data_IF_536482859829
#
_entry.id   IF_536482859829
#
_cell.length_a   1.000
_cell.length_b   1.000
_cell.length_c   1.000
_cell.angle_alpha   90.00
_cell.angle_beta   90.00
_cell.angle_gamma   90.00
#
_symmetry.space_group_name_H-M   'P 1'
#
loop_
_entity.id
_entity.type
_entity.pdbx_description
1 polymer ?
#
# COMPACT_ATOMS: atom_id res chain seq x y z
N UNK A 1 -15.57 -15.00 -8.90
CA UNK A 1 -14.58 -15.83 -7.91
C UNK A 1 -13.35 -15.80 -8.47
N UNK A 2 -12.34 -16.49 -7.88
CA UNK A 2 -10.53 -16.27 -8.46
C UNK A 2 -10.35 -17.53 -8.69
N UNK A 3 -10.16 -18.01 -9.80
CA UNK A 3 -10.06 -19.21 -10.48
C UNK A 3 -8.40 -20.08 -9.06
N UNK A 4 -7.70 -19.61 -8.90
CA UNK A 4 -7.10 -19.65 -7.91
C UNK A 4 -7.27 -19.96 -6.54
N UNK A 5 -8.22 -19.76 -5.97
CA UNK A 5 -9.03 -20.27 -5.04
C UNK A 5 -9.73 -21.71 -5.22
N UNK A 6 -10.69 -21.49 -6.23
CA UNK A 6 -11.25 -22.70 -6.62
C UNK A 6 -9.97 -23.90 -6.62
N UNK A 7 -8.74 -23.72 -7.23
CA UNK A 7 -7.90 -24.92 -7.56
C UNK A 7 -7.45 -25.35 -6.13
N UNK A 8 -7.12 -24.15 -5.08
CA UNK A 8 -7.12 -24.09 -3.62
C UNK A 8 -8.16 -25.02 -2.87
N UNK A 9 -9.12 -24.61 -3.17
CA UNK A 9 -9.81 -26.15 -2.52
C UNK A 9 -9.69 -27.25 -3.21
N UNK A 10 -9.62 -27.65 -4.31
CA UNK A 10 -9.86 -28.87 -5.23
C UNK A 10 -8.27 -29.52 -4.55
N UNK A 11 -7.23 -28.55 -4.17
CA UNK A 11 -5.84 -29.66 -3.95
C UNK A 11 -6.22 -29.96 -2.30
N UNK A 12 -6.75 -29.03 -1.76
CA UNK A 12 -7.61 -29.35 -0.18
C UNK A 12 -8.36 -30.34 -0.02
N UNK A 13 -9.24 -30.75 -0.72
CA UNK A 13 -10.01 -31.67 -1.00
C UNK A 13 -9.26 -33.22 -1.35
N UNK A 14 -8.48 -32.82 -2.56
CA UNK A 14 -8.12 -34.17 -2.94
C UNK A 14 -6.56 -34.75 -1.14
N UNK A 15 -6.10 -33.52 -1.22
CA UNK A 15 -5.03 -34.04 0.31
C UNK A 15 -5.76 -34.82 1.31
N UNK A 16 -7.17 -34.24 1.78
CA UNK A 16 -7.87 -34.56 2.72
C UNK A 16 -8.45 -35.98 2.14
N UNK A 17 -9.14 -36.11 0.78
CA UNK A 17 -9.36 -37.42 0.48
C UNK A 17 -7.99 -38.57 0.73
N UNK A 18 -6.87 -38.31 0.36
CA UNK A 18 -5.73 -39.10 0.33
C UNK A 18 -5.57 -39.19 1.89
N UNK A 19 -5.88 -38.83 2.65
CA UNK A 19 -4.88 -38.97 4.10
C UNK A 19 -3.88 -38.29 4.30
N UNK A 20 -3.26 -37.28 3.23
CA UNK A 20 -2.35 -36.39 3.66
C UNK A 20 -2.23 -35.29 4.58
N UNK A 21 -2.76 -35.87 5.96
CA UNK A 21 -3.20 -34.51 7.16
C UNK A 21 -1.77 -33.68 7.40
N UNK A 22 -0.85 -34.37 7.05
CA UNK A 22 1.05 -33.41 7.36
C UNK A 22 0.71 -32.31 6.11
N UNK A 23 0.73 -32.83 4.76
CA UNK A 23 0.95 -31.63 3.90
C UNK A 23 -0.32 -31.01 3.68
N UNK A 24 -1.55 -31.61 3.58
CA UNK A 24 -2.66 -30.51 4.10
C UNK A 24 -2.65 -29.11 4.86
N UNK A 25 -2.37 -29.61 6.14
CA UNK A 25 -2.00 -28.82 7.30
C UNK A 25 -0.20 -27.49 6.78
N UNK A 26 0.59 -28.05 6.05
CA UNK A 26 1.30 -27.31 5.40
C UNK A 26 0.83 -26.17 4.47
N UNK A 27 -0.04 -27.10 3.25
CA UNK A 27 -0.50 -26.69 2.22
C UNK A 27 -1.12 -25.53 2.93
N UNK A 28 -2.16 -25.48 3.83
CA UNK A 28 -3.29 -24.29 4.09
C UNK A 28 -2.29 -23.31 5.18
N UNK A 29 -1.17 -23.64 5.72
CA UNK A 29 -0.54 -22.69 6.57
C UNK A 29 0.31 -22.00 5.42
N UNK A 30 0.78 -22.22 3.88
CA UNK A 30 1.16 -21.77 2.84
C UNK A 30 0.35 -20.42 2.22
N UNK A 31 -0.60 -21.07 2.18
CA UNK A 31 -2.04 -20.32 1.54
C UNK A 31 -2.35 -19.10 2.32
N UNK A 32 -2.24 -19.36 3.78
CA UNK A 32 -2.60 -18.37 4.65
C UNK A 32 -1.48 -17.23 4.62
N UNK A 33 -0.23 -17.68 4.00
CA UNK A 33 0.80 -16.59 4.66
C UNK A 33 1.28 -15.95 3.15
N UNK A 34 0.61 -16.43 1.71
CA UNK A 34 0.41 -15.93 0.65
C UNK A 34 0.32 -14.98 0.63
N UNK A 35 1.61 -13.76 0.29
CA UNK A 35 2.00 -12.61 -0.12
C UNK A 35 1.77 -12.03 -1.13
N UNK A 36 1.09 -12.76 -2.00
CA UNK A 36 0.81 -12.37 -3.01
C UNK A 36 -0.84 -12.14 -3.46
N UNK A 37 -1.61 -12.66 -2.15
CA UNK A 37 -3.05 -12.56 -1.80
C UNK A 37 -3.66 -12.76 -2.70
N UNK A 38 -3.51 -14.17 -3.13
CA UNK A 38 -4.30 -14.58 -5.05
C UNK A 38 -4.28 -14.07 -5.98
N UNK A 39 -3.25 -12.79 -6.12
CA UNK A 39 -3.16 -12.34 -7.15
C UNK A 39 -4.50 -11.13 -7.17
N UNK A 40 -4.75 -10.83 -5.95
CA UNK A 40 -6.30 -9.49 -5.79
C UNK A 40 -5.59 -8.77 -5.52
N UNK A 41 -5.78 -7.77 -6.35
CA UNK A 41 -5.16 -6.07 -6.26
C UNK A 41 -5.51 -5.53 -4.75
N UNK A 42 -7.00 -5.73 -4.82
CA UNK A 42 -7.84 -4.90 -3.59
C UNK A 42 -7.35 -5.50 -2.54
N UNK A 43 -7.03 -6.63 -1.96
CA UNK A 43 -6.38 -7.33 -1.20
C UNK A 43 -5.41 -6.71 -0.93
N UNK A 44 -4.20 -6.25 -1.98
CA UNK A 44 -2.69 -6.21 -1.69
C UNK A 44 -3.23 -4.42 -1.47
N UNK A 45 -3.84 -3.96 -2.06
CA UNK A 45 -4.36 -2.02 -1.74
C UNK A 45 -4.58 -2.29 -0.62
N UNK A 46 -5.83 -3.16 0.37
CA UNK A 46 -6.02 -3.45 1.54
C UNK A 46 -5.39 -3.31 2.65
N UNK A 47 -3.97 -4.44 2.55
CA UNK A 47 -2.99 -4.37 3.08
C UNK A 47 -2.04 -3.30 3.14
N UNK A 48 -1.48 -2.26 2.27
CA UNK A 48 -0.70 -1.39 2.05
C UNK A 48 -1.51 -0.32 3.23
N UNK A 49 -2.72 -0.01 2.65
CA UNK A 49 -3.39 0.97 3.98
C UNK A 49 -3.51 0.62 5.04
N UNK A 50 -3.57 -0.87 5.64
CA UNK A 50 -3.43 -1.47 6.84
C UNK A 50 -1.84 -0.66 7.88
N UNK A 51 -0.41 -1.01 6.54
CA UNK A 51 0.71 -0.66 7.40
C UNK A 51 0.71 0.81 7.47
N UNK A 52 -0.01 1.92 6.53
CA UNK A 52 -0.47 2.81 7.08
C UNK A 52 -1.09 3.47 7.97
N UNK A 53 -2.16 2.65 8.23
CA UNK A 53 -3.23 3.07 9.45
C UNK A 53 -2.50 2.64 10.52
N UNK A 54 -1.91 1.54 10.65
CA UNK A 54 -0.65 1.05 12.09
C UNK A 54 0.13 2.02 11.85
N UNK A 55 0.80 3.01 11.53
CA UNK A 55 2.08 3.67 11.13
C UNK A 55 3.37 2.79 11.25
N UNK A 56 3.26 1.44 10.38
CA UNK A 56 4.37 0.85 10.26
C UNK A 56 5.39 0.86 8.99
N UNK A 57 6.26 2.29 9.45
CA UNK A 57 6.18 2.47 7.87
C UNK A 57 7.96 1.28 7.60
N UNK A 58 8.11 0.61 8.51
CA UNK A 58 9.08 -0.74 7.67
C UNK A 58 8.28 -1.98 7.56
N UNK A 59 7.40 -1.98 7.66
CA UNK A 59 6.06 -3.07 7.47
C UNK A 59 5.73 -2.92 5.84
N UNK A 60 5.51 -1.46 5.42
CA UNK A 60 5.12 -1.01 4.35
C UNK A 60 6.13 -0.88 3.68
N UNK A 61 7.53 -0.45 3.35
CA UNK A 61 8.81 -0.64 2.55
C UNK A 61 8.92 -2.21 2.48
N UNK A 62 9.16 -2.90 3.09
CA UNK A 62 9.31 -4.14 3.02
C UNK A 62 8.51 -5.22 2.06
N UNK A 63 6.96 -4.75 2.44
CA UNK A 63 5.96 -5.51 1.55
C UNK A 63 5.78 -4.54 -0.05
N UNK A 64 6.19 -3.13 0.13
CA UNK A 64 6.68 -2.68 -1.53
C UNK A 64 7.88 -3.55 -2.02
N UNK A 65 8.99 -3.69 -1.38
CA UNK A 65 10.27 -4.29 -1.99
C UNK A 65 9.62 -4.88 -2.68
N UNK A 66 8.62 -6.38 -1.77
CA UNK A 66 8.24 -7.27 -2.10
C UNK A 66 7.72 -7.28 -3.78
N UNK A 67 6.81 -6.39 -3.54
CA UNK A 67 5.50 -6.39 -4.93
C UNK A 67 6.55 -5.47 -5.69
N UNK A 68 7.54 -4.81 -5.73
CA UNK A 68 8.40 -4.44 -7.03
C UNK A 68 9.46 -5.37 -7.49
N UNK A 69 10.02 -6.62 -6.89
CA UNK A 69 10.93 -7.65 -6.76
C UNK A 69 10.22 -8.41 -7.56
N UNK A 70 8.28 -8.88 -7.30
CA UNK A 70 7.67 -9.79 -8.37
C UNK A 70 7.21 -9.61 -9.05
N UNK A 71 6.73 -8.20 -9.16
CA UNK A 71 5.35 -7.48 -10.19
C UNK A 71 6.14 -6.71 -10.63
N UNK A 72 6.53 -5.43 -10.33
CA UNK A 72 7.10 -4.66 -11.13
C UNK A 72 7.92 -4.58 -11.80
N UNK A 73 9.09 -5.61 -11.01
CA UNK A 73 9.91 -5.85 -12.23
C UNK A 73 9.90 -6.47 -13.48
N UNK A 74 8.83 -7.42 -13.48
CA UNK A 74 8.09 -7.91 -14.62
C UNK A 74 7.19 -7.52 -15.66
N UNK A 75 7.09 -6.09 -14.85
CA UNK A 75 5.82 -5.48 -15.70
C UNK A 75 6.32 -4.79 -17.14
N UNK A 76 5.84 -5.09 -18.40
CA UNK A 76 5.81 -4.67 -19.39
C UNK A 76 6.81 -3.44 -19.88
N UNK A 77 7.28 -2.73 -20.45
CA UNK A 77 8.21 -1.91 -20.82
C UNK A 77 7.08 -0.49 -21.03
N UNK A 78 5.90 -1.21 -21.66
CA UNK A 78 4.96 -0.02 -21.72
C UNK A 78 4.39 0.47 -20.71
N UNK A 79 4.10 -0.42 -19.82
CA UNK A 79 4.03 -0.17 -18.46
C UNK A 79 4.81 0.64 -17.55
N UNK A 80 6.07 0.56 -17.62
CA UNK A 80 6.84 1.02 -16.77
C UNK A 80 7.10 3.16 -17.29
N UNK A 81 7.19 3.34 -18.26
CA UNK A 81 6.54 4.38 -18.71
C UNK A 81 6.25 5.40 -17.32
N UNK A 82 5.00 4.41 -17.50
CA UNK A 82 3.47 5.26 -16.19
C UNK A 82 3.88 4.94 -14.74
N UNK A 83 4.74 3.79 -14.47
CA UNK A 83 5.10 3.65 -13.17
C UNK A 83 6.72 4.56 -12.56
N UNK A 84 7.27 4.20 -13.57
CA UNK A 84 8.64 5.40 -13.18
C UNK A 84 8.63 6.34 -13.92
N UNK A 85 7.60 7.22 -14.34
CA UNK A 85 7.48 8.89 -13.81
C UNK A 85 7.13 8.95 -12.40
N UNK A 86 8.23 8.60 -11.97
CA UNK A 86 8.08 9.41 -10.85
C UNK A 86 7.85 10.73 -11.28
N UNK A 87 6.62 11.57 -11.23
CA UNK A 87 6.32 12.84 -11.55
C UNK A 87 7.13 13.83 -11.09
N UNK A 88 8.48 13.80 -10.46
CA UNK A 88 9.81 14.98 -10.10
C UNK A 88 9.46 15.83 -10.96
N UNK A 89 9.44 15.54 -12.21
CA UNK A 89 9.01 17.16 -13.01
C UNK A 89 8.28 17.67 -12.38
N UNK A 90 6.73 16.91 -12.42
CA UNK A 90 5.66 17.56 -11.73
C UNK A 90 5.52 18.57 -10.36
N UNK A 91 6.45 17.55 -9.70
CA UNK A 91 6.52 17.78 -8.23
C UNK A 91 7.53 19.15 -8.45
N UNK A 92 8.95 18.76 -8.98
CA UNK A 92 10.02 20.17 -9.06
C UNK A 92 9.32 21.51 -9.67
N UNK A 93 8.40 20.87 -10.55
CA UNK A 93 7.83 22.34 -11.15
C UNK A 93 6.75 22.79 -10.60
N UNK A 94 5.84 22.21 -10.03
CA UNK A 94 4.62 22.43 -9.13
C UNK A 94 5.57 23.06 -7.49
N UNK A 95 6.77 22.75 -6.81
CA UNK A 95 7.80 23.54 -5.71
C UNK A 95 8.41 24.80 -6.50
N UNK A 96 8.75 24.69 -7.97
CA UNK A 96 9.46 25.57 -8.59
C UNK A 96 8.47 26.99 -8.85
N UNK A 97 6.99 26.72 -8.94
CA UNK A 97 5.86 27.24 -9.64
C UNK A 97 5.37 28.09 -8.33
N UNK A 98 5.11 27.42 -7.46
CA UNK A 98 4.67 27.63 -6.12
C UNK A 98 5.57 27.57 -4.78
N UNK A 99 6.68 27.10 -4.71
CA UNK A 99 7.67 27.01 -3.41
C UNK A 99 7.78 28.28 -2.89
N UNK A 100 8.25 29.29 -3.95
CA UNK A 100 7.92 30.80 -3.16
C UNK A 100 6.89 31.46 -2.38
N UNK A 101 5.47 31.06 -2.89
CA UNK A 101 4.19 30.96 -2.44
C UNK A 101 4.19 30.26 -0.75
N UNK A 102 4.70 29.10 -1.16
CA UNK A 102 4.41 27.83 -0.16
C UNK A 102 5.74 28.26 1.18
N UNK A 103 6.82 28.81 0.61
CA UNK A 103 8.28 29.13 1.98
C UNK A 103 7.74 30.14 2.81
N UNK A 104 6.76 31.23 2.15
CA UNK A 104 6.23 32.32 2.24
C UNK A 104 5.53 32.53 3.47
N UNK A 105 4.21 31.30 3.73
CA UNK A 105 3.35 30.91 4.34
C UNK A 105 3.86 30.35 6.26
N UNK A 106 3.44 30.46 6.76
CA UNK A 106 4.16 29.80 7.78
C UNK A 106 3.31 28.89 8.38
N UNK A 107 2.02 28.89 8.05
CA UNK A 107 1.28 27.14 8.10
C UNK A 107 2.02 26.13 7.34
N UNK A 108 2.84 26.39 6.15
CA UNK A 108 2.98 25.10 5.11
C UNK A 108 4.51 24.77 5.46
N UNK A 109 5.00 25.89 6.23
CA UNK A 109 6.57 25.27 7.37
C UNK A 109 6.35 24.51 7.78
N UNK A 110 4.95 24.41 8.47
CA UNK A 110 4.46 23.58 9.66
C UNK A 110 4.87 22.16 8.92
N UNK A 111 4.14 22.20 7.84
CA UNK A 111 4.07 21.17 6.82
C UNK A 111 4.97 20.28 6.45
N UNK A 112 6.17 21.10 6.06
CA UNK A 112 7.50 20.65 5.47
C UNK A 112 7.98 19.79 6.62
N UNK A 113 7.96 20.51 8.13
CA UNK A 113 8.68 19.69 9.04
C UNK A 113 8.05 18.81 9.48
N UNK A 114 6.40 18.09 9.19
CA UNK A 114 5.79 17.30 9.61
C UNK A 114 6.53 15.63 9.00
N UNK A 115 7.95 15.17 8.50
CA UNK A 115 8.14 14.18 8.63
C UNK A 115 9.26 14.08 9.06
N UNK A 116 10.22 15.47 9.95
CA UNK A 116 10.73 15.15 11.08
C UNK A 116 10.28 15.51 12.71
N UNK A 117 8.83 15.30 12.41
CA UNK A 117 8.14 15.79 13.87
C UNK A 117 7.94 13.91 14.07
N UNK A 118 8.67 13.95 15.65
CA UNK A 118 8.75 11.87 16.23
C UNK A 118 7.05 11.65 16.42
N UNK A 119 5.72 12.62 16.67
CA UNK A 119 4.54 12.38 17.08
C UNK A 119 3.86 13.43 16.46
N UNK A 120 3.44 13.16 15.00
CA UNK A 120 2.95 14.33 14.24
C UNK A 120 1.13 14.14 14.70
N UNK A 121 0.94 13.00 14.89
CA UNK A 121 -0.28 12.82 15.80
C UNK A 121 -0.81 13.22 16.74
N UNK A 122 0.27 13.86 17.44
CA UNK A 122 -0.31 14.21 18.61
C UNK A 122 0.31 15.96 18.89
N UNK A 123 0.52 16.50 17.62
CA UNK A 123 0.78 17.99 17.09
C UNK A 123 -0.59 18.33 16.97
N UNK A 124 -1.13 19.84 18.29
CA UNK A 124 -2.33 20.45 17.78
C UNK A 124 -2.80 20.94 15.98
N UNK A 125 -1.58 20.88 15.40
CA UNK A 125 -2.02 21.66 13.97
C UNK A 125 -2.17 20.39 13.34
N UNK A 126 -1.50 19.02 13.33
CA UNK A 126 -2.04 17.89 12.80
C UNK A 126 -2.76 17.38 12.95
N UNK A 127 -3.33 16.64 14.71
CA UNK A 127 -4.15 15.80 15.11
C UNK A 127 -5.22 15.84 14.57
N UNK A 128 -6.51 16.79 13.82
CA UNK A 128 -7.99 16.72 13.04
C UNK A 128 -7.06 15.81 11.95
N UNK A 129 -5.95 16.11 10.92
CA UNK A 129 -6.03 15.29 9.79
C UNK A 129 -5.49 13.64 10.20
N UNK A 130 -5.16 13.00 11.41
CA UNK A 130 -4.86 11.62 11.69
C UNK A 130 -6.00 11.10 12.51
N UNK A 131 -7.45 11.61 12.31
CA UNK A 131 -8.94 10.95 12.39
C UNK A 131 -9.03 10.07 11.32
N UNK A 132 -9.44 9.08 11.68
CA UNK A 132 -10.46 8.20 10.82
C UNK A 132 -11.53 8.95 10.08
N UNK A 133 -12.64 10.26 10.49
CA UNK A 133 -13.13 10.32 9.59
C UNK A 133 -12.45 11.61 8.75
N UNK A 134 -11.32 11.33 9.02
CA UNK A 134 -10.67 12.74 8.08
C UNK A 134 -10.11 11.59 6.96
N UNK A 135 -9.40 10.52 7.10
CA UNK A 135 -9.14 9.40 6.23
C UNK A 135 -10.24 9.19 5.34
N UNK A 136 -11.22 8.88 6.05
CA UNK A 136 -12.70 8.27 4.46
C UNK A 136 -13.21 9.45 4.39
N UNK A 137 -13.10 11.06 4.57
CA UNK A 137 -13.53 11.97 3.71
C UNK A 137 -12.31 12.06 2.82
N UNK A 138 -11.06 12.02 2.86
CA UNK A 138 -10.13 12.13 1.59
C UNK A 138 -10.38 10.74 0.75
N UNK A 139 -10.48 9.53 1.37
CA UNK A 139 -10.72 8.34 0.30
C UNK A 139 -12.00 8.58 -0.56
N UNK A 140 -12.77 8.95 -0.07
CA UNK A 140 -14.19 9.08 -0.97
C UNK A 140 -13.82 10.44 -1.73
N UNK A 141 -13.65 11.42 -1.18
CA UNK A 141 -13.00 12.23 -2.32
C UNK A 141 -12.23 12.34 -3.58
N UNK A 142 -11.18 11.43 -3.44
CA UNK A 142 -10.10 10.36 -4.09
C UNK A 142 -11.21 8.90 -5.42
N UNK A 143 -11.76 8.98 -4.70
CA UNK A 143 -12.50 7.91 -5.54
C UNK A 143 -13.74 8.48 -7.08
N UNK A 144 -13.86 10.33 -6.54
CA UNK A 144 -14.98 10.81 -7.13
C UNK A 144 -14.00 11.32 -8.91
N UNK A 145 -13.07 10.98 -9.51
CA UNK A 145 -12.07 11.33 -10.86
C UNK A 145 -12.18 9.87 -11.43
#
# INVERSE_FOLDING_TARGET
MNSVQQIDELVKEYLLFRGFSNTFRSFEQECRNDRDKGFQAEKIIDELYSFITKSDINGLLDYWKYLNQRYFSRLDARFLGSIQQKREDIVFEFFKTFGTELSGNVEWSKWFGLPFSKNPAADPNFEAYFTKQWLETLTNSSTRD
#
